data_IF_957358648102
#
_entry.id   IF_957358648102
#
_cell.length_a   1.000
_cell.length_b   1.000
_cell.length_c   1.000
_cell.angle_alpha   90.00
_cell.angle_beta   90.00
_cell.angle_gamma   90.00
#
_symmetry.space_group_name_H-M   'P 1'
#
loop_
_entity.id
_entity.type
_entity.pdbx_description
1 polymer ?
2 polymer ?
3 polymer ?
4 non-polymer ?
5 water ?
#
loop_
_entity_poly.entity_id
_entity_poly.type
_entity_poly.pdbx_seq_one_letter_code
_entity_poly.pdbx_strand_id
2 'polyribonucleotide' '(GTP)GUCACGCACAGGGCAAACCAUUCGAAAGAGUGGGACGCAAAGCCUCCGGCCUAAACCAUUGCACUCCGGUAGGUAGCGGGGUUAUCGAUGG' ?
3 'polyribonucleotide' 'GA' ?
#
# COMPACT_ATOMS: atom_id res chain seq x y z
N UNK A 7 -15.61 2.42 7.02
CA UNK A 7 -14.24 2.97 6.76
C UNK A 7 -13.14 1.91 6.67
N UNK A 8 -12.88 1.16 7.77
CA UNK A 8 -11.75 0.23 7.76
C UNK A 8 -11.88 -0.86 6.70
N UNK A 9 -10.77 -1.18 6.05
CA UNK A 9 -10.74 -2.17 4.98
C UNK A 9 -9.54 -3.10 5.14
N UNK A 10 -9.67 -4.33 4.63
CA UNK A 10 -8.55 -5.27 4.56
C UNK A 10 -7.39 -4.68 3.76
N UNK A 11 -7.75 -3.86 2.77
CA UNK A 11 -6.80 -3.24 1.88
C UNK A 11 -6.50 -1.82 2.36
N UNK A 12 -5.23 -1.42 2.29
CA UNK A 12 -4.88 -0.01 2.43
C UNK A 12 -4.47 0.53 1.07
N UNK A 13 -4.74 1.82 0.86
CA UNK A 13 -4.47 2.48 -0.40
C UNK A 13 -3.41 3.53 -0.18
N UNK A 14 -2.26 3.33 -0.82
CA UNK A 14 -1.14 4.24 -0.68
C UNK A 14 -1.08 5.21 -1.86
N UNK A 15 -1.07 6.49 -1.51
CA UNK A 15 -1.11 7.60 -2.44
C UNK A 15 0.31 8.18 -2.54
N UNK A 16 0.51 9.14 -3.44
CA UNK A 16 1.75 9.93 -3.46
C UNK A 16 3.06 9.11 -3.55
N UNK A 17 3.02 7.99 -4.25
CA UNK A 17 4.25 7.19 -4.43
C UNK A 17 5.08 7.72 -5.58
N UNK A 18 6.40 7.48 -5.51
CA UNK A 18 7.34 7.84 -6.56
C UNK A 18 7.09 7.02 -7.82
N UNK A 19 6.67 7.70 -8.88
CA UNK A 19 6.27 7.05 -10.14
C UNK A 19 7.44 6.49 -10.96
N UNK A 20 8.68 6.84 -10.60
CA UNK A 20 9.84 6.51 -11.41
C UNK A 20 10.45 5.15 -11.03
N UNK A 21 9.88 4.52 -10.00
CA UNK A 21 10.31 3.21 -9.55
C UNK A 21 9.57 2.15 -10.39
N UNK A 22 10.30 1.09 -10.74
CA UNK A 22 9.75 -0.03 -11.49
C UNK A 22 8.75 -0.79 -10.62
N UNK A 23 7.75 -1.41 -11.27
CA UNK A 23 6.80 -2.28 -10.57
C UNK A 23 7.50 -3.27 -9.64
N UNK A 24 8.43 -4.03 -10.23
CA UNK A 24 9.14 -5.10 -9.53
C UNK A 24 9.72 -4.62 -8.20
N UNK A 25 10.52 -3.55 -8.25
CA UNK A 25 11.20 -3.06 -7.05
C UNK A 25 10.25 -2.39 -6.07
N UNK A 26 9.24 -1.71 -6.59
CA UNK A 26 8.23 -1.05 -5.75
C UNK A 26 7.41 -2.05 -4.94
N UNK A 27 6.91 -3.10 -5.59
CA UNK A 27 6.20 -4.19 -4.92
C UNK A 27 7.11 -4.85 -3.88
N UNK A 28 8.38 -5.01 -4.24
CA UNK A 28 9.39 -5.63 -3.38
C UNK A 28 9.60 -4.78 -2.12
N UNK A 29 9.80 -3.49 -2.30
CA UNK A 29 9.94 -2.55 -1.18
C UNK A 29 8.66 -2.50 -0.33
N UNK A 30 7.53 -2.23 -0.97
CA UNK A 30 6.25 -2.15 -0.25
C UNK A 30 6.00 -3.37 0.63
N UNK A 31 6.50 -4.52 0.18
CA UNK A 31 6.39 -5.75 0.96
C UNK A 31 7.30 -5.76 2.18
N UNK A 32 8.51 -5.22 2.01
CA UNK A 32 9.47 -5.09 3.11
C UNK A 32 8.93 -4.14 4.18
N UNK A 33 8.36 -3.03 3.73
CA UNK A 33 7.77 -2.03 4.61
C UNK A 33 6.59 -2.60 5.41
N UNK A 34 5.66 -3.26 4.73
CA UNK A 34 4.36 -3.60 5.31
C UNK A 34 4.16 -5.04 5.80
N UNK A 35 5.14 -5.92 5.55
CA UNK A 35 4.98 -7.32 5.95
C UNK A 35 5.06 -7.50 7.46
N UNK A 36 5.73 -6.56 8.13
CA UNK A 36 5.91 -6.59 9.57
C UNK A 36 4.63 -6.25 10.36
N UNK A 37 3.61 -5.77 9.67
CA UNK A 37 2.34 -5.46 10.31
C UNK A 37 1.33 -6.61 10.26
N UNK A 38 1.61 -7.62 9.44
CA UNK A 38 0.73 -8.78 9.31
C UNK A 38 0.76 -9.41 7.92
N UNK A 39 0.19 -10.61 7.82
CA UNK A 39 0.15 -11.35 6.56
C UNK A 39 -0.52 -10.57 5.43
N UNK A 40 0.17 -10.51 4.28
CA UNK A 40 -0.34 -9.80 3.12
C UNK A 40 -0.85 -10.80 2.10
N UNK A 41 -2.08 -10.59 1.61
CA UNK A 41 -2.68 -11.46 0.61
C UNK A 41 -2.13 -11.18 -0.78
N UNK A 42 -1.98 -9.90 -1.11
CA UNK A 42 -1.37 -9.48 -2.36
C UNK A 42 -1.01 -7.99 -2.32
N UNK A 43 -0.10 -7.58 -3.19
CA UNK A 43 0.18 -6.16 -3.40
C UNK A 43 -0.05 -5.81 -4.86
N UNK A 44 -1.02 -4.92 -5.09
CA UNK A 44 -1.39 -4.52 -6.44
C UNK A 44 -0.74 -3.20 -6.81
N UNK A 45 0.15 -3.25 -7.80
CA UNK A 45 0.79 -2.07 -8.35
C UNK A 45 0.68 -2.11 -9.88
N UNK A 46 -0.01 -1.12 -10.44
CA UNK A 46 0.02 -0.91 -11.88
C UNK A 46 0.69 0.44 -12.16
N UNK A 47 1.27 0.56 -13.35
CA UNK A 47 1.93 1.80 -13.75
C UNK A 47 1.26 2.41 -14.98
N UNK A 48 -0.04 2.17 -15.09
CA UNK A 48 -0.87 2.82 -16.09
C UNK A 48 -1.17 4.26 -15.67
N UNK A 49 -1.62 5.08 -16.62
CA UNK A 49 -1.95 6.48 -16.35
C UNK A 49 -2.85 6.66 -15.12
N UNK A 50 -3.88 5.82 -15.03
CA UNK A 50 -4.84 5.88 -13.94
C UNK A 50 -4.25 5.33 -12.63
N UNK A 51 -3.28 4.43 -12.73
CA UNK A 51 -2.77 3.72 -11.55
C UNK A 51 -1.38 4.12 -11.06
N UNK A 52 -0.73 5.04 -11.78
CA UNK A 52 0.58 5.55 -11.39
C UNK A 52 0.60 6.17 -9.99
N UNK A 53 1.72 5.98 -9.29
CA UNK A 53 1.95 6.57 -7.97
C UNK A 53 1.05 6.04 -6.86
N UNK A 54 0.34 4.96 -7.14
CA UNK A 54 -0.60 4.37 -6.19
C UNK A 54 -0.29 2.90 -5.98
N UNK A 55 -0.70 2.36 -4.83
CA UNK A 55 -0.58 0.93 -4.56
C UNK A 55 -1.65 0.44 -3.59
N UNK A 56 -2.03 -0.83 -3.75
CA UNK A 56 -2.97 -1.49 -2.87
C UNK A 56 -2.27 -2.64 -2.15
N UNK A 57 -2.11 -2.53 -0.84
CA UNK A 57 -1.66 -3.66 -0.03
C UNK A 57 -2.88 -4.30 0.64
N UNK A 58 -3.09 -5.59 0.39
CA UNK A 58 -4.25 -6.30 0.92
C UNK A 58 -3.85 -7.21 2.09
N UNK A 59 -4.28 -6.84 3.30
CA UNK A 59 -3.93 -7.59 4.49
C UNK A 59 -4.91 -8.71 4.78
N UNK A 60 -4.37 -9.81 5.29
CA UNK A 60 -5.17 -10.94 5.77
C UNK A 60 -6.20 -10.47 6.81
N UNK A 61 -5.80 -9.52 7.65
CA UNK A 61 -6.64 -9.00 8.71
C UNK A 61 -6.74 -7.48 8.73
N UNK A 62 -7.94 -7.00 9.09
CA UNK A 62 -8.23 -5.57 9.11
C UNK A 62 -7.40 -4.83 10.17
N UNK A 63 -7.23 -5.44 11.33
CA UNK A 63 -6.41 -4.86 12.38
C UNK A 63 -4.99 -4.58 11.88
N UNK A 64 -4.41 -5.56 11.17
CA UNK A 64 -3.05 -5.41 10.64
C UNK A 64 -2.99 -4.42 9.46
N UNK A 65 -4.14 -4.12 8.88
CA UNK A 65 -4.24 -3.04 7.90
C UNK A 65 -4.27 -1.70 8.62
N UNK A 66 -5.05 -1.62 9.69
CA UNK A 66 -5.19 -0.42 10.53
C UNK A 66 -3.86 -0.01 11.17
N UNK A 67 -3.09 -1.02 11.58
CA UNK A 67 -1.80 -0.77 12.21
C UNK A 67 -0.81 -0.11 11.24
N UNK A 68 -0.81 -0.59 10.00
CA UNK A 68 0.08 -0.06 8.96
C UNK A 68 -0.24 1.38 8.61
N UNK A 69 -1.52 1.69 8.48
CA UNK A 69 -1.98 3.05 8.20
C UNK A 69 -1.57 3.99 9.34
N UNK A 70 -1.91 3.62 10.58
CA UNK A 70 -1.61 4.46 11.74
C UNK A 70 -0.11 4.68 11.91
N UNK A 71 0.66 3.60 11.75
CA UNK A 71 2.10 3.63 11.99
C UNK A 71 2.89 4.37 10.92
N UNK A 72 2.46 4.24 9.67
CA UNK A 72 3.32 4.62 8.55
C UNK A 72 2.83 5.78 7.67
N UNK A 73 1.94 6.61 8.20
CA UNK A 73 1.53 7.84 7.52
C UNK A 73 2.71 8.76 7.25
N UNK A 74 2.85 9.15 5.99
CA UNK A 74 3.82 10.16 5.59
C UNK A 74 5.27 9.71 5.69
N UNK A 75 5.49 8.40 5.66
CA UNK A 75 6.83 7.85 5.74
C UNK A 75 7.64 8.21 4.50
N UNK A 76 8.79 8.89 4.70
CA UNK A 76 9.67 9.16 3.56
C UNK A 76 10.00 7.86 2.82
N UNK A 77 9.49 7.76 1.60
CA UNK A 77 9.61 6.55 0.79
C UNK A 77 9.98 6.96 -0.63
N UNK A 78 11.20 6.61 -1.04
CA UNK A 78 11.75 7.01 -2.34
C UNK A 78 11.47 8.49 -2.60
N UNK A 79 11.99 9.35 -1.71
CA UNK A 79 11.78 10.81 -1.77
C UNK A 79 10.43 11.32 -1.26
N UNK A 80 9.36 10.59 -1.57
CA UNK A 80 8.02 11.06 -1.26
C UNK A 80 7.47 10.51 0.07
N UNK A 81 6.63 11.30 0.77
CA UNK A 81 5.95 10.77 1.95
C UNK A 81 4.68 10.00 1.58
N UNK A 82 4.61 8.74 1.98
CA UNK A 82 3.46 7.89 1.74
C UNK A 82 2.19 8.48 2.36
N UNK A 83 1.15 8.65 1.55
CA UNK A 83 -0.17 8.96 2.08
C UNK A 83 -0.96 7.65 2.06
N UNK A 84 -1.49 7.26 3.21
CA UNK A 84 -2.24 6.01 3.29
C UNK A 84 -3.68 6.26 3.71
N UNK A 85 -4.61 5.65 2.98
CA UNK A 85 -6.02 5.62 3.35
C UNK A 85 -6.47 4.18 3.28
N UNK A 86 -7.64 3.89 3.84
CA UNK A 86 -8.32 2.63 3.57
C UNK A 86 -8.85 2.66 2.15
N UNK A 87 -8.93 1.50 1.51
CA UNK A 87 -9.60 1.39 0.24
C UNK A 87 -11.09 1.68 0.40
N UNK A 88 -11.70 2.26 -0.62
CA UNK A 88 -13.11 2.63 -0.58
C UNK A 88 -14.00 1.38 -0.65
N UNK A 89 -13.52 0.38 -1.38
CA UNK A 89 -14.19 -0.91 -1.54
C UNK A 89 -13.13 -1.99 -1.36
N UNK A 90 -13.53 -3.25 -1.23
CA UNK A 90 -12.58 -4.34 -1.01
C UNK A 90 -12.44 -5.29 -2.21
N UNK A 91 -13.56 -5.86 -2.64
CA UNK A 91 -13.64 -6.80 -3.77
C UNK A 91 -12.39 -7.70 -3.99
N UNK A 92 -11.88 -8.24 -2.90
CA UNK A 92 -10.78 -9.21 -2.94
C UNK A 92 -11.27 -10.57 -3.42
N UNK A 93 -12.60 -10.73 -3.44
CA UNK A 93 -13.26 -11.99 -3.80
C UNK A 93 -13.17 -12.30 -5.29
#
# INVERSE_FOLDING_TARGET
MAVPETRPNHTIYINNLNEKIKKDELKKSLHAIFSRFGQILDILVSRSLKMRGQAFVIFKEVSSATNALRSMQGFPFYDKPMRIQYAKTDSDIIAKMK
#
